data_IF_625806896233
#
_entry.id   IF_625806896233
#
_cell.length_a   1.000
_cell.length_b   1.000
_cell.length_c   1.000
_cell.angle_alpha   90.00
_cell.angle_beta   90.00
_cell.angle_gamma   90.00
#
_symmetry.space_group_name_H-M   'P 1'
#
loop_
_entity.id
_entity.type
_entity.pdbx_description
1 polymer ?
#
# COMPACT_ATOMS: atom_id res chain seq x y z
N UNK A 1 17.91 28.79 -28.36
CA UNK A 1 16.97 27.83 -27.80
C UNK A 1 17.34 26.96 -26.56
N UNK A 2 17.34 27.71 -25.39
CA UNK A 2 17.80 26.87 -23.95
C UNK A 2 16.96 26.04 -23.86
N UNK A 3 16.30 24.82 -23.89
CA UNK A 3 15.80 23.95 -23.49
C UNK A 3 16.19 23.91 -21.38
N UNK A 4 15.69 24.43 -20.75
CA UNK A 4 15.55 24.27 -19.38
C UNK A 4 14.99 22.63 -19.37
N UNK A 5 15.79 21.99 -19.63
CA UNK A 5 15.43 20.45 -19.09
C UNK A 5 15.64 20.48 -17.34
N UNK A 6 14.72 21.21 -16.40
CA UNK A 6 14.99 21.26 -15.21
C UNK A 6 15.00 19.79 -14.77
N UNK A 7 15.86 19.32 -14.56
CA UNK A 7 16.51 18.29 -13.93
C UNK A 7 15.28 17.83 -13.00
N UNK A 8 14.50 16.83 -13.10
CA UNK A 8 13.17 16.37 -12.65
C UNK A 8 13.62 16.01 -11.36
N UNK A 9 13.68 17.03 -10.30
CA UNK A 9 14.19 16.24 -8.64
C UNK A 9 13.82 14.50 -8.65
N UNK A 10 14.40 13.12 -8.53
CA UNK A 10 13.86 12.18 -8.73
C UNK A 10 13.40 11.93 -7.57
N UNK A 11 11.80 11.59 -7.93
CA UNK A 11 10.64 11.52 -6.63
C UNK A 11 11.54 10.09 -5.72
N UNK A 12 12.22 10.19 -4.84
CA UNK A 12 12.69 9.53 -3.78
C UNK A 12 11.45 8.53 -3.35
N UNK A 13 10.56 8.44 -2.82
CA UNK A 13 9.16 7.80 -2.59
C UNK A 13 8.88 6.68 -3.48
N UNK A 14 8.69 7.50 -5.18
CA UNK A 14 8.70 6.67 -6.26
C UNK A 14 9.74 5.58 -6.61
N UNK A 15 10.91 6.01 -6.82
CA UNK A 15 11.99 5.27 -6.63
C UNK A 15 11.97 4.20 -5.75
N UNK A 16 11.99 3.94 -4.27
CA UNK A 16 11.57 3.24 -3.12
C UNK A 16 10.56 1.96 -4.38
N UNK A 17 9.70 1.90 -4.60
CA UNK A 17 8.67 1.33 -4.90
C UNK A 17 9.43 0.36 -6.33
N UNK A 18 9.35 1.18 -7.02
CA UNK A 18 10.00 0.65 -8.13
C UNK A 18 11.18 -0.62 -7.25
N UNK A 19 12.50 0.08 -7.26
CA UNK A 19 13.32 -0.43 -6.15
C UNK A 19 12.79 -1.63 -5.85
N UNK A 20 11.81 -1.89 -4.77
CA UNK A 20 11.02 -3.09 -4.31
C UNK A 20 10.67 -4.01 -5.02
N UNK A 21 10.15 -3.34 -6.06
CA UNK A 21 9.77 -4.63 -7.36
C UNK A 21 10.75 -5.06 -7.87
N UNK A 22 11.74 -4.59 -8.29
CA UNK A 22 13.41 -4.97 -8.96
C UNK A 22 14.03 -6.13 -7.75
N UNK A 23 13.93 -5.79 -6.55
CA UNK A 23 14.97 -6.19 -5.75
C UNK A 23 14.39 -7.67 -4.95
N UNK A 24 13.11 -7.53 -5.11
CA UNK A 24 11.99 -8.58 -4.01
C UNK A 24 11.35 -9.17 -5.10
N UNK A 25 10.10 -8.75 -5.25
CA UNK A 25 9.22 -9.49 -6.36
C UNK A 25 9.78 -9.71 -7.76
N UNK A 26 10.22 -9.07 -8.47
CA UNK A 26 11.02 -9.74 -9.66
C UNK A 26 11.44 -11.14 -9.79
N UNK A 27 13.03 -11.10 -8.77
CA UNK A 27 13.75 -12.23 -8.56
C UNK A 27 12.80 -13.46 -7.58
N UNK A 28 11.48 -13.28 -6.63
CA UNK A 28 10.71 -14.34 -6.46
C UNK A 28 9.69 -15.22 -7.57
N UNK A 29 9.44 -13.79 -8.40
CA UNK A 29 8.59 -14.08 -9.63
C UNK A 29 9.20 -15.31 -10.49
N UNK A 30 10.78 -14.79 -10.69
CA UNK A 30 11.46 -15.80 -11.86
C UNK A 30 12.13 -16.97 -11.17
N UNK A 31 11.89 -16.79 -9.57
CA UNK A 31 12.52 -18.18 -9.02
C UNK A 31 11.89 -18.95 -8.88
N UNK A 32 9.74 -18.95 -9.02
CA UNK A 32 8.91 -19.74 -8.86
C UNK A 32 9.40 -20.42 -10.40
N UNK A 33 9.49 -20.43 -11.20
CA UNK A 33 9.89 -21.46 -12.57
C UNK A 33 11.18 -21.29 -12.97
N UNK A 34 11.89 -21.50 -12.02
CA UNK A 34 13.94 -21.15 -12.19
C UNK A 34 14.27 -20.44 -13.35
N UNK A 35 13.49 -19.09 -13.52
CA UNK A 35 14.27 -18.46 -14.60
C UNK A 35 15.08 -16.93 -13.71
N UNK A 36 15.80 -16.32 -14.62
CA UNK A 36 16.77 -15.21 -14.29
C UNK A 36 16.34 -13.94 -14.64
N UNK A 37 17.03 -13.01 -13.90
CA UNK A 37 16.63 -11.86 -14.73
C UNK A 37 17.45 -11.65 -16.45
N UNK A 38 18.23 -12.72 -16.33
CA UNK A 38 18.62 -12.51 -17.74
C UNK A 38 17.98 -13.47 -18.96
N UNK A 39 17.12 -14.32 -18.05
CA UNK A 39 16.33 -15.11 -19.15
C UNK A 39 15.17 -14.27 -20.14
N UNK A 40 14.73 -13.05 -19.22
CA UNK A 40 13.89 -11.72 -19.74
C UNK A 40 14.16 -11.03 -21.03
N UNK A 41 13.17 -10.99 -22.09
CA UNK A 41 13.90 -10.02 -23.38
C UNK A 41 14.37 -9.17 -23.20
N UNK A 42 15.43 -9.01 -24.23
CA UNK A 42 16.36 -7.51 -24.28
C UNK A 42 15.34 -6.24 -24.05
N UNK A 43 14.75 -6.31 -24.80
CA UNK A 43 13.55 -4.71 -24.63
C UNK A 43 12.44 -4.80 -23.68
N UNK A 44 12.85 -5.83 -22.52
CA UNK A 44 11.98 -5.55 -21.29
C UNK A 44 12.80 -4.23 -20.87
N UNK A 45 11.89 -3.82 -20.03
CA UNK A 45 12.67 -2.33 -19.10
C UNK A 45 13.21 -2.91 -17.88
N UNK A 46 12.70 -4.33 -17.49
CA UNK A 46 13.46 -4.95 -16.44
C UNK A 46 14.89 -5.37 -16.20
N UNK A 47 15.63 -5.34 -17.17
CA UNK A 47 16.88 -5.57 -17.48
C UNK A 47 18.12 -4.38 -16.86
N UNK A 48 17.05 -3.30 -17.01
CA UNK A 48 18.46 -2.25 -15.85
C UNK A 48 19.04 -3.00 -14.86
N UNK A 49 20.41 -2.13 -14.23
CA UNK A 49 20.95 -2.72 -13.45
C UNK A 49 20.55 -2.03 -12.27
N UNK A 50 20.58 -2.34 -11.30
CA UNK A 50 20.28 -1.41 -9.89
C UNK A 50 21.37 -0.88 -9.65
N UNK A 51 22.83 -1.19 -9.98
CA UNK A 51 23.53 0.23 -10.01
C UNK A 51 23.74 0.86 -10.50
N UNK A 52 22.71 1.13 -11.78
CA UNK A 52 22.50 2.71 -12.50
C UNK A 52 21.63 3.59 -11.67
N UNK A 53 20.74 2.87 -10.65
CA UNK A 53 19.95 4.14 -10.07
C UNK A 53 20.64 5.33 -9.11
N UNK A 54 20.35 6.17 -9.55
CA UNK A 54 20.69 7.47 -9.13
C UNK A 54 20.78 7.63 -7.87
N UNK A 55 19.41 6.99 -7.23
CA UNK A 55 19.69 7.26 -5.78
C UNK A 55 19.55 5.75 -4.60
N UNK A 56 20.94 5.48 -5.12
CA UNK A 56 21.28 4.12 -4.50
C UNK A 56 22.18 4.25 -3.43
N UNK A 57 23.05 5.49 -3.48
CA UNK A 57 24.25 5.72 -2.52
C UNK A 57 23.10 6.34 -1.69
N UNK A 58 22.35 7.42 -1.92
CA UNK A 58 21.29 7.86 -1.10
C UNK A 58 21.07 7.52 0.08
N UNK A 59 21.05 5.97 -0.17
CA UNK A 59 20.29 5.01 0.81
C UNK A 59 21.44 4.84 2.22
N UNK A 60 21.89 4.76 2.40
CA UNK A 60 23.44 4.76 2.96
C UNK A 60 23.65 5.65 3.45
N UNK A 61 23.14 6.92 3.06
CA UNK A 61 23.80 8.28 3.61
C UNK A 61 23.00 9.24 4.61
N UNK A 62 21.85 7.98 5.00
CA UNK A 62 20.68 8.65 5.82
C UNK A 62 20.64 7.74 7.30
N UNK A 63 20.59 8.51 7.93
CA UNK A 63 20.24 7.55 9.12
C UNK A 63 18.88 8.03 9.84
N UNK A 64 17.90 7.40 9.99
CA UNK A 64 16.40 8.33 10.80
C UNK A 64 16.82 8.10 12.53
N UNK A 65 16.62 8.87 13.14
CA UNK A 65 16.95 9.24 14.84
C UNK A 65 15.80 9.72 15.27
N UNK A 66 15.52 8.75 16.55
CA UNK A 66 13.75 9.33 17.42
C UNK A 66 14.70 10.94 18.08
N UNK A 67 13.55 11.97 18.22
CA UNK A 67 11.68 11.33 17.90
C UNK A 67 12.46 12.38 16.36
N UNK A 68 12.01 10.95 15.59
CA UNK A 68 11.75 11.94 13.95
C UNK A 68 13.00 12.65 13.11
N UNK A 69 14.31 12.78 13.32
CA UNK A 69 15.39 13.30 12.97
C UNK A 69 15.92 12.90 12.22
N UNK A 70 16.54 13.38 10.23
CA UNK A 70 17.15 12.58 9.62
C UNK A 70 18.08 13.39 9.63
N UNK A 71 19.14 12.46 9.68
CA UNK A 71 20.87 12.40 9.96
C UNK A 71 21.46 12.28 8.45
N UNK A 72 22.19 13.43 7.63
CA UNK A 72 23.17 13.05 6.86
C UNK A 72 24.85 12.08 7.06
N UNK A 73 24.80 10.92 7.14
CA UNK A 73 26.24 10.63 7.14
C UNK A 73 27.02 10.93 6.34
N UNK A 74 26.97 11.08 5.71
CA UNK A 74 28.58 12.06 4.76
C UNK A 74 28.81 13.23 5.40
N UNK A 75 27.93 14.14 6.17
CA UNK A 75 28.33 15.33 6.57
C UNK A 75 27.59 15.68 8.03
N UNK A 76 27.17 14.76 8.90
CA UNK A 76 26.63 15.40 9.84
C UNK A 76 25.31 16.24 10.28
N UNK A 77 24.77 16.84 9.37
CA UNK A 77 23.43 17.42 9.36
C UNK A 77 22.71 16.96 9.30
N UNK A 78 21.48 17.49 10.59
CA UNK A 78 20.16 16.73 10.72
C UNK A 78 18.86 17.81 9.86
N UNK A 79 18.04 16.71 9.94
CA UNK A 79 16.97 17.68 9.51
C UNK A 79 15.70 17.23 10.05
N UNK A 80 14.73 18.09 9.82
CA UNK A 80 13.58 17.51 10.79
C UNK A 80 12.23 16.60 9.75
N UNK A 81 13.02 16.94 8.63
CA UNK A 81 11.76 16.02 7.52
C UNK A 81 12.42 15.25 6.50
N UNK A 82 12.44 13.67 6.21
CA UNK A 82 12.85 12.78 4.84
C UNK A 82 13.26 13.78 3.80
N UNK A 83 12.25 14.62 3.21
CA UNK A 83 12.22 15.53 2.43
C UNK A 83 13.19 16.52 2.02
N UNK A 84 13.42 17.45 3.23
CA UNK A 84 14.85 18.13 3.36
C UNK A 84 15.90 17.56 3.24
N UNK A 85 16.16 16.36 3.72
CA UNK A 85 17.30 15.49 3.59
C UNK A 85 17.35 14.89 2.16
N UNK A 86 16.84 14.74 1.40
CA UNK A 86 16.84 14.26 -0.06
C UNK A 86 17.33 15.30 -1.24
N UNK A 87 16.54 16.59 -0.74
CA UNK A 87 17.19 17.86 -0.96
C UNK A 87 18.24 18.49 -1.04
N UNK A 88 18.95 18.10 0.24
CA UNK A 88 19.88 18.05 0.75
C UNK A 88 21.11 17.44 -0.18
N UNK A 89 20.80 15.73 -0.47
CA UNK A 89 21.50 14.99 -1.13
C UNK A 89 21.48 15.18 -2.25
N UNK A 90 20.45 15.28 -2.57
CA UNK A 90 20.49 15.93 -4.46
C UNK A 90 21.33 17.02 -4.65
N UNK A 91 21.58 17.64 -3.81
CA UNK A 91 21.96 19.42 -3.94
C UNK A 91 23.44 19.59 -3.82
N UNK A 92 23.84 18.72 -2.79
CA UNK A 92 25.49 18.77 -2.08
C UNK A 92 26.08 17.30 -2.27
N UNK A 93 25.34 16.09 -2.32
CA UNK A 93 26.38 14.74 -2.41
C UNK A 93 25.83 13.13 -3.43
N UNK A 94 25.16 14.30 -4.30
CA UNK A 94 24.58 13.21 -5.53
C UNK A 94 25.23 14.43 -6.91
N UNK A 95 26.13 13.19 -7.50
CA UNK A 95 26.87 13.75 -9.29
C UNK A 95 25.23 12.94 -9.61
N UNK A 96 24.81 13.98 -11.04
CA UNK A 96 23.81 13.20 -11.89
C UNK A 96 23.97 12.51 -13.02
N UNK A 97 24.96 11.26 -12.00
CA UNK A 97 25.03 9.90 -13.08
C UNK A 97 24.26 9.16 -12.47
N UNK A 98 23.19 8.34 -13.41
CA UNK A 98 22.62 7.65 -13.31
C UNK A 98 20.87 7.60 -13.80
N UNK A 99 19.86 6.50 -13.87
CA UNK A 99 18.72 5.95 -14.23
C UNK A 99 17.74 6.61 -12.75
N UNK A 100 16.57 8.09 -12.96
CA UNK A 100 15.64 8.06 -11.69
C UNK A 100 14.69 6.69 -11.89
N UNK A 101 14.69 6.02 -10.45
CA UNK A 101 13.33 5.01 -10.90
C UNK A 101 12.08 5.45 -10.45
N UNK A 102 12.13 6.34 -10.27
CA UNK A 102 11.01 7.09 -10.44
C UNK A 102 10.15 7.46 -11.49
N UNK A 103 10.99 7.22 -13.23
CA UNK A 103 10.44 7.65 -14.38
C UNK A 103 9.63 6.59 -14.51
N UNK A 104 9.78 5.17 -14.43
CA UNK A 104 9.40 3.81 -14.36
C UNK A 104 7.96 3.74 -14.06
N UNK A 105 7.48 4.61 -13.38
CA UNK A 105 5.97 5.26 -12.84
C UNK A 105 5.02 5.67 -13.67
N UNK A 106 5.54 6.36 -14.93
CA UNK A 106 5.24 5.94 -16.16
C UNK A 106 4.24 4.95 -16.57
N UNK A 107 4.67 3.80 -16.12
CA UNK A 107 4.46 2.08 -16.68
C UNK A 107 3.87 1.78 -15.38
N UNK A 108 4.37 2.01 -14.29
CA UNK A 108 4.07 1.34 -13.07
C UNK A 108 3.01 2.03 -12.00
N UNK A 109 2.13 1.57 -11.26
CA UNK A 109 0.91 2.31 -10.72
C UNK A 109 2.02 2.62 -9.09
N UNK A 110 2.75 3.71 -9.21
CA UNK A 110 2.86 4.21 -8.43
C UNK A 110 1.91 5.17 -7.51
N UNK A 111 1.60 4.73 -6.04
CA UNK A 111 1.07 5.52 -5.28
C UNK A 111 -0.32 5.73 -5.27
N UNK A 112 -0.98 5.31 -7.11
CA UNK A 112 -2.52 6.12 -7.62
C UNK A 112 -3.04 4.81 -8.36
N UNK A 113 -4.12 4.79 -8.01
CA UNK A 113 -4.82 4.04 -8.92
C UNK A 113 -5.38 4.36 -10.09
N UNK A 114 -4.50 4.51 -11.20
CA UNK A 114 -4.67 5.16 -12.30
C UNK A 114 -4.97 4.31 -13.68
N UNK A 115 -6.08 3.58 -14.17
CA UNK A 115 -6.26 2.89 -14.96
C UNK A 115 -5.41 2.74 -16.00
N UNK A 116 -4.97 4.07 -16.62
CA UNK A 116 -4.46 4.23 -18.08
C UNK A 116 -2.88 3.74 -17.54
N UNK A 117 -2.43 3.72 -16.36
CA UNK A 117 -1.22 3.30 -15.84
C UNK A 117 -1.10 1.65 -15.30
N UNK A 118 -2.00 1.64 -14.62
CA UNK A 118 -2.17 0.18 -15.15
C UNK A 118 -2.27 -0.71 -16.29
N UNK A 119 -2.83 -0.06 -17.36
CA UNK A 119 -3.31 -1.00 -18.97
C UNK A 119 -1.82 -0.55 -19.27
N UNK A 120 -0.58 0.23 -18.59
CA UNK A 120 0.44 0.39 -19.25
C UNK A 120 1.39 -0.97 -18.74
N UNK A 121 0.84 -1.02 -17.85
CA UNK A 121 1.75 -1.95 -16.55
C UNK A 121 1.59 -3.67 -17.31
N UNK A 122 0.12 -3.52 -17.49
CA UNK A 122 -0.30 -4.53 -17.90
C UNK A 122 0.75 -5.21 -19.69
N UNK A 123 0.52 -4.22 -20.34
CA UNK A 123 1.40 -4.00 -22.04
C UNK A 123 2.94 -4.46 -21.50
N UNK A 124 3.52 -3.88 -20.54
CA UNK A 124 5.01 -4.28 -20.39
C UNK A 124 5.39 -5.65 -19.61
N UNK A 125 4.15 -6.07 -18.68
CA UNK A 125 4.19 -7.73 -18.38
C UNK A 125 4.14 -8.54 -19.39
N UNK A 126 3.22 -8.06 -20.35
CA UNK A 126 3.51 -9.01 -21.72
C UNK A 126 4.41 -9.10 -22.91
N UNK A 127 4.98 -8.15 -22.63
CA UNK A 127 6.09 -7.91 -23.54
C UNK A 127 7.05 -8.72 -22.63
N UNK A 128 7.52 -8.37 -21.02
CA UNK A 128 8.55 -9.18 -20.29
C UNK A 128 8.22 -10.78 -20.00
N UNK A 129 7.09 -11.21 -20.29
CA UNK A 129 6.34 -12.57 -19.42
C UNK A 129 5.50 -13.04 -20.42
N UNK A 130 6.03 -14.90 -20.37
CA UNK A 130 5.35 -15.36 -20.91
C UNK A 130 4.03 -16.34 -20.77
N UNK A 131 2.79 -16.55 -21.14
CA UNK A 131 1.39 -17.03 -20.46
C UNK A 131 1.86 -17.80 -19.15
N UNK A 132 2.61 -18.18 -18.64
CA UNK A 132 2.63 -18.94 -17.52
C UNK A 132 2.76 -17.72 -16.06
N UNK A 133 3.89 -16.73 -16.35
CA UNK A 133 4.55 -16.47 -15.42
C UNK A 133 3.32 -15.04 -15.83
N UNK A 134 2.71 -14.59 -17.00
CA UNK A 134 1.82 -13.23 -17.05
C UNK A 134 0.90 -13.10 -16.76
N UNK A 135 0.27 -14.06 -16.34
CA UNK A 135 -0.85 -14.16 -15.02
C UNK A 135 -0.65 -13.77 -13.44
N UNK A 136 0.83 -14.09 -13.32
CA UNK A 136 1.15 -13.56 -11.58
C UNK A 136 1.66 -12.24 -11.91
N UNK A 137 2.41 -11.90 -12.66
CA UNK A 137 2.81 -10.78 -12.97
C UNK A 137 1.54 -9.13 -13.34
N UNK A 138 1.00 -9.98 -14.00
CA UNK A 138 -0.18 -8.74 -14.29
C UNK A 138 -1.00 -8.36 -12.61
N UNK A 139 -0.91 -9.46 -11.70
CA UNK A 139 -1.57 -9.11 -10.73
C UNK A 139 -0.66 -7.84 -9.69
N UNK A 140 0.32 -7.43 -9.87
CA UNK A 140 1.37 -5.96 -9.65
C UNK A 140 0.24 -5.19 -10.24
N UNK A 141 -0.29 -4.85 -11.14
CA UNK A 141 -0.66 -3.81 -12.36
C UNK A 141 -1.90 -3.70 -11.79
N UNK A 142 -2.71 -4.69 -11.24
CA UNK A 142 -4.41 -4.21 -10.71
C UNK A 142 -3.83 -4.12 -9.38
N UNK A 143 -3.52 -2.66 -9.25
CA UNK A 143 -3.15 -1.74 -7.82
C UNK A 143 -4.70 -0.86 -7.47
N UNK A 144 -5.78 -1.76 -7.97
CA UNK A 144 -6.95 -1.92 -7.16
C UNK A 144 -6.84 -2.05 -5.79
N UNK A 145 -6.93 -0.76 -4.85
CA UNK A 145 -7.13 -0.95 -3.17
C UNK A 145 -7.64 -2.42 -3.04
N UNK A 146 -6.67 -3.45 -2.95
CA UNK A 146 -6.62 -4.09 -1.68
C UNK A 146 -7.32 -4.49 -0.57
N UNK A 147 -7.28 -2.62 -0.24
CA UNK A 147 -7.61 -2.30 1.16
C UNK A 147 -8.84 -1.92 1.54
N UNK A 148 -9.72 -1.08 0.93
CA UNK A 148 -11.15 -1.04 1.06
C UNK A 148 -12.43 -2.28 0.64
N UNK A 149 -12.09 -2.91 -0.05
CA UNK A 149 -13.33 -4.22 0.25
C UNK A 149 -13.38 -5.00 0.82
N UNK A 150 -12.48 -5.12 1.75
CA UNK A 150 -12.38 -6.29 2.63
C UNK A 150 -12.71 -5.18 4.51
N UNK A 151 -12.40 -4.08 4.79
CA UNK A 151 -13.00 -3.91 5.24
C UNK A 151 -14.35 -3.10 5.54
N UNK A 152 -15.12 -2.47 4.80
CA UNK A 152 -16.34 -2.41 4.68
C UNK A 152 -17.48 -3.54 4.16
N UNK A 153 -16.89 -4.17 4.35
CA UNK A 153 -18.14 -5.77 4.18
C UNK A 153 -17.47 -5.88 5.58
N UNK A 154 -17.19 -6.32 6.37
CA UNK A 154 -16.24 -6.74 7.76
C UNK A 154 -17.11 -5.59 8.66
N UNK A 155 -17.05 -4.36 8.26
CA UNK A 155 -17.64 -3.03 8.96
C UNK A 155 -19.33 -3.09 8.99
N UNK A 156 -19.66 -3.65 7.89
CA UNK A 156 -21.25 -3.59 7.64
C UNK A 156 -21.69 -4.98 8.30
N UNK A 157 -21.37 -5.82 8.12
CA UNK A 157 -21.71 -6.95 8.91
C UNK A 157 -21.62 -6.71 10.47
N UNK A 158 -20.53 -6.37 11.01
CA UNK A 158 -20.61 -6.05 12.35
C UNK A 158 -21.58 -5.22 12.75
N UNK A 159 -21.68 -3.79 12.08
CA UNK A 159 -22.95 -3.17 12.27
C UNK A 159 -24.41 -4.05 11.88
N UNK A 160 -24.61 -4.85 11.21
CA UNK A 160 -25.93 -5.66 11.08
C UNK A 160 -26.26 -6.16 12.33
N UNK A 161 -24.56 -7.42 12.45
CA UNK A 161 -24.89 -8.21 13.86
C UNK A 161 -25.48 -7.54 14.95
N UNK A 162 -25.02 -6.06 15.31
CA UNK A 162 -25.04 -5.00 16.21
C UNK A 162 -26.56 -4.48 16.44
N UNK A 163 -26.87 -4.02 15.07
CA UNK A 163 -28.66 -4.13 14.99
C UNK A 163 -29.50 -5.15 15.23
N UNK A 164 -28.95 -6.70 15.09
CA UNK A 164 -29.95 -7.08 15.33
C UNK A 164 -29.51 -7.92 17.01
N UNK A 165 -28.25 -7.39 17.84
CA UNK A 165 -28.47 -7.73 18.87
C UNK A 165 -29.09 -6.45 19.92
N UNK A 166 -29.52 -5.80 19.47
CA UNK A 166 -30.02 -4.55 19.85
C UNK A 166 -31.49 -4.89 19.84
N UNK A 167 -32.00 -5.43 18.35
CA UNK A 167 -33.85 -5.54 18.47
C UNK A 167 -33.93 -6.58 19.13
N UNK A 168 -33.30 -7.70 19.39
CA UNK A 168 -33.05 -9.07 20.05
C UNK A 168 -33.20 -8.54 21.77
N UNK A 169 -32.51 -7.49 21.88
CA UNK A 169 -32.94 -7.13 23.68
C UNK A 169 -33.81 -6.26 23.91
N UNK A 170 -33.93 -5.98 22.78
CA UNK A 170 -35.52 -4.83 22.98
C UNK A 170 -36.56 -5.55 22.52
N UNK A 171 -37.01 -6.73 22.09
CA UNK A 171 -38.05 -7.66 22.05
C UNK A 171 -38.37 -8.40 23.68
N UNK A 172 -36.91 -8.83 23.79
CA UNK A 172 -36.78 -9.86 24.73
C UNK A 172 -37.59 -8.50 26.51
N UNK A 173 -37.26 -7.56 26.01
CA UNK A 173 -37.33 -6.75 26.86
C UNK A 173 -39.21 -6.45 27.08
N UNK A 174 -39.51 -6.36 25.31
CA UNK A 174 -40.90 -5.79 25.80
C UNK A 174 -41.65 -6.95 26.08
N UNK A 175 -40.93 -8.43 25.87
CA UNK A 175 -42.13 -10.09 25.87
C UNK A 175 -41.64 -10.01 27.66
N UNK A 176 -40.42 -9.30 28.10
CA UNK A 176 -40.61 -9.71 29.88
C UNK A 176 -41.34 -8.59 30.47
N UNK A 177 -41.38 -7.55 29.79
CA UNK A 177 -42.35 -6.16 30.07
C UNK A 177 -43.67 -6.33 30.30
N UNK A 178 -44.56 -7.67 29.05
CA UNK A 178 -45.68 -7.57 28.68
C UNK A 178 -46.12 -8.79 30.04
N UNK A 179 -44.61 -9.98 30.21
CA UNK A 179 -45.02 -10.89 31.30
C UNK A 179 -45.12 -9.65 32.84
N UNK A 180 -44.28 -8.78 32.77
CA UNK A 180 -44.77 -8.26 33.99
C UNK A 180 -45.90 -7.56 34.71
N UNK A 181 -46.71 -7.48 33.70
CA UNK A 181 -48.10 -7.00 33.74
C UNK A 181 -49.21 -8.27 34.05
N UNK A 182 -49.11 -9.68 33.76
CA UNK A 182 -49.31 -10.52 34.43
C UNK A 182 -49.12 -11.13 35.74
N UNK A 183 -47.72 -10.66 35.78
CA UNK A 183 -47.20 -11.15 37.50
C UNK A 183 -47.63 -10.59 37.83
N UNK A 184 -47.91 -8.73 38.26
CA UNK A 184 -48.59 -8.21 38.89
C UNK A 184 -50.15 -8.17 39.60
N UNK A 185 -51.18 -8.66 38.36
CA UNK A 185 -52.39 -9.22 38.45
C UNK A 185 -52.53 -10.61 39.28
N UNK A 186 -51.66 -11.52 39.09
CA UNK A 186 -51.55 -12.46 39.83
C UNK A 186 -51.22 -11.96 42.19
N UNK A 187 -49.97 -10.89 41.95
CA UNK A 187 -49.77 -10.91 43.21
C UNK A 187 -51.15 -10.20 44.26
N UNK A 188 -51.96 -9.43 43.08
CA UNK A 188 -53.29 -8.59 43.50
C UNK A 188 -53.97 -9.44 43.90
N UNK A 189 -54.35 -10.87 43.14
CA UNK A 189 -55.39 -11.45 43.37
C UNK A 189 -55.28 -12.71 45.18
N UNK A 190 -53.93 -13.13 45.17
CA UNK A 190 -53.89 -13.85 46.30
C UNK A 190 -53.87 -12.96 47.67
N UNK A 191 -53.35 -12.00 47.14
CA UNK A 191 -53.72 -10.60 48.90
C UNK A 191 -55.14 -10.32 48.97
N UNK A 192 -56.20 -11.16 48.48
CA UNK A 192 -57.74 -10.80 48.23
C UNK A 192 -58.36 -12.15 48.97
N UNK A 193 -57.60 -13.32 49.13
CA UNK A 193 -57.91 -14.66 49.38
C UNK A 193 -57.84 -15.09 51.04
N UNK A 194 -56.80 -14.02 52.03
CA UNK A 194 -56.91 -14.35 53.17
C UNK A 194 -57.09 -13.11 53.78
N UNK A 195 -58.66 -12.87 54.00
CA UNK A 195 -59.28 -12.27 54.97
C UNK A 195 -60.71 -12.45 55.08
#
# INVERSE_FOLDING_TARGET
MIIFVLASICSYDSSIEIRAFLTSTLPTLLKSENLNTSSLPPKCPFTISLSQDLLLESYNLIKKEPPSTFTCLQCGKQFRSQAALHEHLSNNHLLVDGICLADFCEFFPCRKGDEVVANRCKSIMSLCFDNILLSQAIKYCDYTELSIRNLDLEKTRFMILFALSLLLTLIYYIVNCGNADEIFDMRTKDKKKIS
#
